data_IF_270177039452
#
_entry.id   IF_270177039452
#
_cell.length_a   1.000
_cell.length_b   1.000
_cell.length_c   1.000
_cell.angle_alpha   90.00
_cell.angle_beta   90.00
_cell.angle_gamma   90.00
#
_symmetry.space_group_name_H-M   'P 1'
#
loop_
_entity.id
_entity.type
_entity.pdbx_description
1 polymer ?
#
# COMPACT_ATOMS: atom_id res chain seq x y z
N UNK A 1 -14.80 13.38 0.43
CA UNK A 1 -15.39 11.91 1.35
C UNK A 1 -14.20 11.54 1.88
N UNK A 2 -13.73 10.72 0.40
CA UNK A 2 -12.44 9.38 0.58
C UNK A 2 -11.25 10.47 1.63
N UNK A 3 -11.05 11.59 1.19
CA UNK A 3 -10.08 12.02 1.57
C UNK A 3 -9.35 12.41 3.15
N UNK A 4 -11.11 12.38 3.85
CA UNK A 4 -11.15 12.59 4.77
C UNK A 4 -11.11 11.20 5.89
N UNK A 5 -11.40 10.46 4.87
CA UNK A 5 -11.60 9.06 5.34
C UNK A 5 -10.47 8.11 5.39
N UNK A 6 -9.77 8.05 4.45
CA UNK A 6 -8.42 7.25 3.89
C UNK A 6 -7.23 8.03 4.03
N UNK A 7 -6.12 7.56 4.23
CA UNK A 7 -4.54 7.65 3.87
C UNK A 7 -3.97 6.52 3.11
N UNK A 8 -3.30 6.94 2.12
CA UNK A 8 -2.89 5.32 0.93
C UNK A 8 -1.43 5.47 1.79
N UNK A 9 -1.06 4.06 2.14
CA UNK A 9 -0.11 4.09 2.89
C UNK A 9 1.27 3.51 1.10
N UNK A 10 2.02 3.94 0.61
CA UNK A 10 2.50 2.87 -0.12
C UNK A 10 3.99 2.73 0.45
N UNK A 11 4.21 1.74 0.27
CA UNK A 11 5.39 1.28 1.13
C UNK A 11 6.56 0.63 0.20
N UNK A 12 8.02 0.74 0.16
CA UNK A 12 8.73 0.00 -1.12
C UNK A 12 10.14 0.19 -0.45
N UNK A 13 10.46 -1.13 -1.24
CA UNK A 13 12.26 -1.05 -0.86
C UNK A 13 12.79 -1.13 -1.74
N UNK A 14 12.13 -0.13 -3.03
CA UNK A 14 13.40 0.28 -4.32
C UNK A 14 13.71 -0.44 -4.61
N UNK A 15 13.23 -2.00 -4.98
CA UNK A 15 14.14 -2.89 -5.42
C UNK A 15 13.55 -3.20 -6.74
N UNK A 16 12.53 -2.34 -7.41
CA UNK A 16 11.71 -2.75 -8.40
C UNK A 16 12.60 -1.79 -9.59
N UNK A 17 12.44 -2.23 -10.76
CA UNK A 17 13.10 -1.54 -11.93
C UNK A 17 12.30 -0.28 -12.01
N UNK A 18 13.28 1.20 -12.06
CA UNK A 18 12.70 2.30 -11.97
C UNK A 18 11.34 2.81 -12.72
N UNK A 19 11.69 2.36 -14.05
CA UNK A 19 10.51 3.01 -15.13
C UNK A 19 9.08 1.75 -14.81
N UNK A 20 9.34 1.03 -14.18
CA UNK A 20 8.32 -0.19 -13.85
C UNK A 20 7.82 0.40 -12.85
N UNK A 21 8.60 0.60 -12.05
CA UNK A 21 7.88 1.48 -10.40
C UNK A 21 6.99 2.80 -10.64
N UNK A 22 7.45 3.32 -11.37
CA UNK A 22 6.97 4.47 -12.47
C UNK A 22 5.72 4.71 -12.66
N UNK A 23 5.75 3.29 -13.97
CA UNK A 23 4.30 3.19 -13.88
C UNK A 23 3.18 2.74 -12.99
N UNK A 24 3.63 2.36 -11.93
CA UNK A 24 3.10 1.89 -10.72
C UNK A 24 2.50 3.33 -10.10
N UNK A 25 3.48 4.26 -9.82
CA UNK A 25 2.89 5.21 -9.14
C UNK A 25 1.61 5.88 -10.05
N UNK A 26 2.11 6.44 -11.01
CA UNK A 26 1.16 7.13 -12.42
C UNK A 26 0.16 6.77 -12.21
N UNK A 27 -0.20 5.07 -12.57
CA UNK A 27 -1.92 4.59 -11.84
C UNK A 27 -2.37 4.57 -10.50
N UNK A 28 -1.09 4.59 -9.75
CA UNK A 28 -1.69 5.03 -8.21
C UNK A 28 -2.08 6.09 -8.51
N UNK A 29 -1.58 7.17 -7.96
CA UNK A 29 -2.29 8.72 -8.69
C UNK A 29 -3.28 9.04 -9.33
N UNK A 30 -3.68 7.83 -10.67
CA UNK A 30 -4.33 8.27 -11.13
C UNK A 30 -6.09 7.44 -10.69
N UNK A 31 -5.90 6.46 -10.22
CA UNK A 31 -6.76 6.26 -9.66
C UNK A 31 -7.53 6.33 -7.82
N UNK A 32 -6.24 6.30 -7.38
CA UNK A 32 -6.36 7.27 -5.92
C UNK A 32 -7.26 8.67 -6.15
N UNK A 33 -7.18 9.59 -7.11
CA UNK A 33 -7.76 10.87 -6.76
C UNK A 33 -7.37 11.79 -5.90
N UNK A 34 -8.09 12.23 -5.31
CA UNK A 34 -7.84 12.99 -4.24
C UNK A 34 -6.94 12.61 -2.64
N UNK A 35 -7.28 11.17 -2.73
CA UNK A 35 -6.91 10.45 -1.27
C UNK A 35 -5.75 10.57 -0.86
N UNK A 36 -5.24 11.32 0.42
CA UNK A 36 -4.04 11.80 0.58
C UNK A 36 -2.87 10.26 0.58
N UNK A 37 -1.45 10.45 -0.28
CA UNK A 37 -0.68 9.26 0.10
C UNK A 37 0.45 9.74 1.11
N UNK A 38 0.70 8.69 1.56
CA UNK A 38 2.41 8.64 2.21
C UNK A 38 2.90 7.86 1.75
N UNK A 39 3.82 8.18 1.47
CA UNK A 39 5.28 6.81 0.81
C UNK A 39 6.27 6.69 1.80
N UNK A 40 6.32 5.46 2.15
CA UNK A 40 7.61 5.25 3.17
C UNK A 40 8.77 4.08 2.46
N UNK A 41 10.07 4.39 1.90
CA UNK A 41 11.12 4.07 1.19
C UNK A 41 12.56 3.98 1.26
N UNK A 42 13.02 3.37 0.88
CA UNK A 42 14.01 3.37 1.30
C UNK A 42 14.77 4.41 1.00
N UNK A 43 14.52 4.59 -0.59
CA UNK A 43 15.23 5.95 -1.37
C UNK A 43 13.87 6.88 -1.45
N UNK A 44 14.44 8.01 -1.12
CA UNK A 44 14.08 9.76 -1.63
C UNK A 44 13.11 9.07 -3.18
N UNK A 45 11.52 9.24 -2.87
CA UNK A 45 10.79 9.64 -3.88
C UNK A 45 9.67 10.62 -3.80
N UNK A 46 8.92 10.90 -4.94
CA UNK A 46 8.49 12.22 -5.60
C UNK A 46 6.68 11.87 -5.33
N UNK A 47 6.42 11.03 -4.23
CA UNK A 47 5.20 10.16 -4.41
C UNK A 47 4.13 10.39 -2.77
N UNK A 48 3.52 11.86 -3.05
CA UNK A 48 3.05 12.33 -1.83
C UNK A 48 3.70 12.67 -0.30
N UNK A 49 3.30 12.80 0.40
CA UNK A 49 4.43 13.23 1.38
C UNK A 49 5.41 11.76 1.84
N UNK A 50 6.85 11.81 1.39
CA UNK A 50 7.59 10.71 1.54
C UNK A 50 8.38 11.06 2.77
N UNK A 51 8.37 9.59 3.44
CA UNK A 51 9.29 9.14 4.59
C UNK A 51 10.39 8.45 4.11
N UNK A 52 11.77 8.62 3.93
CA UNK A 52 12.84 7.88 3.49
C UNK A 52 13.38 7.63 4.68
N UNK A 53 13.55 5.95 4.83
CA UNK A 53 14.14 5.45 6.01
C UNK A 53 15.45 5.10 5.88
N UNK A 54 16.09 5.57 4.93
CA UNK A 54 17.28 4.63 4.25
C UNK A 54 17.53 3.17 3.75
N UNK A 55 18.66 2.69 3.54
CA UNK A 55 18.92 1.09 3.24
C UNK A 55 18.55 0.61 4.49
N UNK A 56 17.56 -0.07 4.98
CA UNK A 56 17.10 -0.52 6.02
C UNK A 56 17.00 -2.79 5.73
N UNK A 57 17.93 -3.22 4.62
CA UNK A 57 17.07 -4.11 3.90
C UNK A 57 15.92 -4.76 3.50
N UNK A 58 15.89 -5.79 3.53
CA UNK A 58 14.53 -6.56 2.37
C UNK A 58 14.05 -7.80 3.58
N UNK A 59 13.30 -7.44 4.02
CA UNK A 59 12.29 -8.45 5.17
C UNK A 59 10.67 -8.05 5.49
N UNK A 60 9.86 -8.98 5.82
CA UNK A 60 8.64 -8.50 5.36
C UNK A 60 8.52 -7.80 6.97
N UNK A 61 9.47 -7.53 8.30
CA UNK A 61 9.62 -6.70 9.17
C UNK A 61 9.91 -5.54 9.08
N UNK A 62 10.84 -5.58 7.93
CA UNK A 62 10.72 -3.84 7.16
C UNK A 62 9.65 -3.34 6.86
N UNK A 63 8.85 -4.28 6.34
CA UNK A 63 7.59 -3.55 5.42
C UNK A 63 6.80 -3.16 6.46
N UNK A 64 6.49 -3.96 7.53
CA UNK A 64 5.71 -3.88 8.75
C UNK A 64 6.26 -2.63 9.20
N UNK A 65 7.51 -2.40 9.79
CA UNK A 65 7.94 -0.93 10.19
C UNK A 65 7.60 0.33 8.87
N UNK A 66 7.73 -0.03 7.80
CA UNK A 66 7.24 1.00 7.18
C UNK A 66 5.79 1.10 6.79
N UNK A 67 5.07 0.46 6.89
CA UNK A 67 3.48 0.48 7.19
C UNK A 67 3.24 1.33 8.39
N UNK A 68 3.89 0.58 9.36
CA UNK A 68 3.87 1.15 11.33
C UNK A 68 3.92 2.95 10.88
N UNK A 69 4.98 2.95 10.35
CA UNK A 69 5.62 4.46 10.26
C UNK A 69 4.56 5.75 9.36
N UNK A 70 4.34 4.81 8.31
CA UNK A 70 3.22 5.56 7.21
C UNK A 70 1.68 5.78 8.32
N UNK A 71 1.34 4.68 8.67
CA UNK A 71 0.07 4.78 9.99
C UNK A 71 -0.02 5.70 10.82
N UNK A 72 1.32 5.99 12.01
CA UNK A 72 1.38 6.96 12.89
C UNK A 72 1.74 8.04 12.31
N UNK A 73 1.80 8.49 11.09
CA UNK A 73 1.87 10.12 10.38
C UNK A 73 0.80 9.89 9.58
N UNK A 74 -0.22 9.08 9.23
CA UNK A 74 -1.38 9.43 8.68
C UNK A 74 -2.46 10.20 9.93
N UNK A 75 -3.35 10.57 9.50
CA UNK A 75 -4.34 11.43 10.28
C UNK A 75 -5.83 10.71 9.99
N UNK A 76 -5.96 10.29 9.08
CA UNK A 76 -7.45 9.29 8.77
C UNK A 76 -7.51 8.28 9.37
N UNK A 77 -9.00 8.16 9.32
CA UNK A 77 -9.42 7.06 10.30
C UNK A 77 -9.06 5.23 9.72
N UNK A 78 -9.12 5.19 8.27
CA UNK A 78 -8.63 4.41 7.75
C UNK A 78 -7.05 4.50 6.74
N UNK A 79 -6.56 3.37 7.13
CA UNK A 79 -5.55 3.24 6.10
C UNK A 79 -5.50 1.86 5.06
N UNK A 80 -5.51 2.38 3.60
CA UNK A 80 -5.19 1.67 2.36
C UNK A 80 -3.58 1.25 2.13
N UNK A 81 -3.90 -0.15 1.63
CA UNK A 81 -1.92 -0.41 1.61
C UNK A 81 -2.11 -0.24 0.07
N UNK A 82 -1.01 0.17 -0.57
CA UNK A 82 -0.43 0.32 -1.32
C UNK A 82 0.73 -0.51 -1.97
N UNK A 83 1.56 -1.11 -3.11
CA UNK A 83 2.56 -1.60 -3.01
C UNK A 83 3.45 -1.45 -4.37
N UNK A 84 4.52 -1.21 -4.23
CA UNK A 84 5.36 -1.21 -5.71
C UNK A 84 5.44 -2.19 -6.88
N UNK A 85 4.76 -3.20 -7.08
CA UNK A 85 4.23 -3.82 -8.29
C UNK A 85 2.73 -4.15 -8.27
N UNK A 86 2.11 -3.24 -7.68
CA UNK A 86 0.55 -3.41 -7.59
C UNK A 86 0.15 -2.44 -8.60
N UNK A 87 -1.33 -3.07 -9.36
CA UNK A 87 -1.47 -1.93 -10.73
C UNK A 87 -2.74 -1.95 -9.98
N UNK A 88 -3.60 -0.59 -9.23
CA UNK A 88 -4.69 -0.50 -8.43
C UNK A 88 -6.24 -0.17 -9.75
N UNK A 89 -7.18 -0.77 -9.65
CA UNK A 89 -8.39 -0.74 -9.69
C UNK A 89 -9.14 1.14 -9.14
N UNK A 90 -9.71 1.82 -9.71
CA UNK A 90 -10.23 2.73 -9.22
C UNK A 90 -11.23 2.65 -7.97
N UNK A 91 -11.82 1.27 -7.95
CA UNK A 91 -12.74 0.17 -6.98
C UNK A 91 -12.37 0.04 -5.70
N UNK A 92 -11.14 -0.31 -5.51
CA UNK A 92 -10.11 -0.50 -4.82
C UNK A 92 -10.01 0.83 -3.49
N UNK A 93 -9.76 2.06 -4.07
CA UNK A 93 -9.72 3.24 -3.59
C UNK A 93 -11.59 4.27 -3.07
N UNK A 94 -12.45 3.47 -4.11
CA UNK A 94 -13.97 4.07 -4.06
C UNK A 94 -14.77 3.36 -2.59
N UNK A 95 -14.16 2.31 -2.25
CA UNK A 95 -14.84 1.05 -1.34
C UNK A 95 -15.07 1.78 0.14
N UNK A 96 -16.42 1.73 0.38
CA UNK A 96 -16.86 2.60 1.64
C UNK A 96 -16.87 1.29 2.67
N UNK A 97 -16.18 1.96 4.32
CA UNK A 97 -16.42 0.38 4.79
C UNK A 97 -17.10 0.28 5.47
N UNK A 98 -18.14 -0.92 6.06
CA UNK A 98 -18.66 -1.29 7.34
C UNK A 98 -18.18 -0.55 8.64
N UNK A 99 -18.66 0.13 9.54
CA UNK A 99 -18.48 0.62 11.12
C UNK A 99 -17.74 -0.81 11.71
N UNK A 100 -18.65 -2.33 11.80
CA UNK A 100 -18.60 -3.15 12.37
C UNK A 100 -17.45 -3.96 11.98
N UNK A 101 -16.46 -3.52 10.95
CA UNK A 101 -15.58 -4.42 10.52
C UNK A 101 -14.25 -3.58 10.50
N UNK A 102 -13.23 -4.19 10.82
CA UNK A 102 -11.96 -3.88 11.64
C UNK A 102 -10.69 -3.60 10.34
N UNK A 103 -10.97 -4.62 9.08
CA UNK A 103 -10.25 -4.75 8.46
C UNK A 103 -10.91 -5.14 7.04
N UNK A 104 -10.78 -4.98 5.84
CA UNK A 104 -11.28 -5.46 4.52
C UNK A 104 -9.72 -5.85 3.51
N UNK A 105 -10.28 -6.93 3.34
CA UNK A 105 -9.35 -7.14 2.90
C UNK A 105 -9.97 -7.79 0.83
N UNK A 106 -9.81 -6.88 -0.21
CA UNK A 106 -9.98 -7.08 -1.78
C UNK A 106 -9.08 -8.70 -2.02
N UNK A 107 -10.50 -9.41 -2.84
CA UNK A 107 -10.51 -10.31 -3.32
C UNK A 107 -10.31 -11.01 -4.32
N UNK A 108 -9.96 -9.59 -5.32
CA UNK A 108 -10.20 -9.96 -6.85
C UNK A 108 -8.72 -9.27 -7.64
N UNK A 109 -7.72 -9.98 -7.17
CA UNK A 109 -6.12 -9.73 -7.46
C UNK A 109 -6.07 -10.84 -8.18
N UNK A 110 -5.27 -10.32 -9.20
CA UNK A 110 -4.23 -11.39 -10.24
C UNK A 110 -3.35 -11.24 -10.44
N UNK A 111 -2.67 -12.31 -10.51
CA UNK A 111 -1.25 -12.69 -10.47
C UNK A 111 -0.45 -12.51 -12.32
N UNK A 112 0.05 -11.26 -12.56
CA UNK A 112 0.60 -11.50 -14.11
C UNK A 112 2.08 -11.43 -13.75
N UNK A 113 2.45 -12.16 -14.75
CA UNK A 113 4.24 -12.98 -15.23
C UNK A 113 4.29 -12.76 -15.97
N UNK A 114 5.56 -12.54 -16.36
CA UNK A 114 5.98 -12.08 -17.64
C UNK A 114 6.42 -12.84 -18.71
N UNK A 115 7.09 -12.16 -19.50
CA UNK A 115 7.27 -13.51 -20.89
C UNK A 115 8.45 -14.50 -20.44
N UNK A 116 9.37 -13.94 -19.73
CA UNK A 116 10.23 -15.10 -19.62
C UNK A 116 9.90 -16.44 -19.05
N UNK A 117 8.50 -16.23 -18.29
CA UNK A 117 7.86 -17.99 -17.99
C UNK A 117 6.86 -18.31 -18.68
N UNK A 118 6.25 -17.74 -19.52
CA UNK A 118 5.38 -17.55 -20.85
C UNK A 118 3.98 -16.58 -19.88
N UNK A 119 3.86 -16.15 -20.49
CA UNK A 119 2.29 -15.32 -20.30
C UNK A 119 1.24 -16.07 -19.35
N UNK A 120 1.11 -16.10 -18.78
CA UNK A 120 -0.08 -16.58 -17.75
C UNK A 120 -0.15 -15.74 -16.30
N UNK A 121 -1.73 -15.60 -16.22
CA UNK A 121 -2.25 -14.77 -15.36
C UNK A 121 -3.34 -15.49 -14.40
N UNK A 122 -3.30 -15.94 -13.22
CA UNK A 122 -4.02 -16.25 -12.16
C UNK A 122 -5.06 -14.99 -10.95
N UNK A 123 -5.50 -16.00 -10.45
CA UNK A 123 -6.35 -15.23 -9.36
C UNK A 123 -5.98 -15.51 -7.73
N UNK A 124 -5.45 -14.15 -7.20
CA UNK A 124 -5.20 -14.70 -5.79
C UNK A 124 -6.06 -14.10 -5.11
N UNK A 125 -6.85 -15.00 -4.37
CA UNK A 125 -7.54 -14.63 -3.16
C UNK A 125 -7.44 -13.41 -2.22
N UNK A 126 -6.22 -13.22 -1.80
CA UNK A 126 -5.98 -12.02 -1.04
C UNK A 126 -4.48 -11.99 -1.42
N UNK A 127 -4.07 -10.49 -0.71
CA UNK A 127 -2.73 -10.32 -0.42
C UNK A 127 -2.59 -8.71 0.63
N UNK A 128 -1.37 -8.69 1.27
CA UNK A 128 -1.23 -7.89 2.21
C UNK A 128 -0.87 -6.53 1.33
N UNK A 129 -0.89 -6.38 0.19
CA UNK A 129 -0.84 -5.10 -0.72
C UNK A 129 -2.23 -4.46 -0.97
N UNK A 130 -3.11 -5.38 -0.61
CA UNK A 130 -4.64 -4.86 -1.03
C UNK A 130 -5.52 -5.14 0.30
N UNK A 131 -5.31 -4.22 1.19
CA UNK A 131 -6.13 -4.05 2.53
C UNK A 131 -6.16 -3.04 2.80
N UNK A 132 -7.71 -2.44 3.44
CA UNK A 132 -8.21 -1.89 4.24
C UNK A 132 -8.33 -1.85 5.21
N UNK A 133 -7.67 -1.14 6.08
CA UNK A 133 -7.34 -1.51 7.77
C UNK A 133 -7.79 -0.22 8.77
N UNK A 134 -8.71 0.03 10.10
CA UNK A 134 -8.77 0.80 10.76
C UNK A 134 -7.20 1.27 11.53
N UNK A 135 -7.06 2.40 11.17
CA UNK A 135 -5.83 3.07 11.61
C UNK A 135 -5.54 2.97 12.45
N UNK A 136 -5.84 2.79 13.88
CA UNK A 136 -6.01 2.50 15.36
C UNK A 136 -5.64 1.21 15.36
N UNK A 137 -6.31 0.07 15.02
CA UNK A 137 -5.86 -1.01 14.89
C UNK A 137 -4.63 -1.59 14.51
N UNK A 138 -4.35 -1.09 13.42
CA UNK A 138 -3.02 -1.31 12.66
C UNK A 138 -1.90 -0.71 13.53
N UNK A 139 -2.07 0.05 13.69
CA UNK A 139 -0.75 0.56 14.50
C UNK A 139 -0.92 -0.26 16.02
N UNK A 140 -1.78 -0.76 16.95
CA UNK A 140 -1.69 -1.54 18.25
C UNK A 140 -1.16 -2.76 17.63
N UNK A 141 -1.41 -3.46 16.67
CA UNK A 141 -1.23 -4.71 16.20
C UNK A 141 0.22 -5.14 15.67
N UNK A 142 0.65 -3.78 14.75
CA UNK A 142 1.73 -3.36 14.10
C UNK A 142 2.58 -3.43 15.41
N UNK A 143 2.54 -2.25 16.47
CA UNK A 143 3.28 -2.28 17.70
C UNK A 143 3.70 -3.75 18.48
N UNK A 144 2.93 -4.16 18.95
CA UNK A 144 3.03 -5.36 19.73
C UNK A 144 3.68 -6.99 18.82
N UNK A 145 3.72 -6.58 17.52
CA UNK A 145 4.28 -7.83 16.42
C UNK A 145 5.85 -6.85 16.62
N UNK A 146 6.10 -6.06 16.59
CA UNK A 146 7.82 -5.16 16.09
C UNK A 146 8.42 -5.27 17.54
N UNK A 147 7.92 -4.95 18.54
CA UNK A 147 8.24 -5.56 19.83
C UNK A 147 8.68 -7.01 19.85
#
# INVERSE_FOLDING_TARGET
MFKDLYTIIYYSGNRENQEFEQKIIDNLKEQAGDIPIISVSQKPMNLGKNICVGDVGFSYLNEWRQILIGAKEAKTPYIIFAESDFIYSKDYFRFIPNTDMDMYIYDNIWIVMDKKFGDYFWNKKSSEGAQICKRKLLIEKYEKHLE
#
